data_IF_005382969375
#
_entry.id   IF_005382969375
#
_cell.length_a   1.000
_cell.length_b   1.000
_cell.length_c   1.000
_cell.angle_alpha   90.00
_cell.angle_beta   90.00
_cell.angle_gamma   90.00
#
_symmetry.space_group_name_H-M   'P 1'
#
loop_
_entity.id
_entity.type
_entity.pdbx_description
1 polymer ?
#
# COMPACT_ATOMS: atom_id res chain seq x y z
N UNK A 1 -16.24 -2.53 -21.92
CA UNK A 1 -15.36 -2.51 -21.12
C UNK A 1 -14.76 -3.86 -22.13
N UNK A 2 -15.31 -4.50 -22.77
CA UNK A 2 -14.87 -5.59 -23.67
C UNK A 2 -14.27 -4.63 -25.04
N UNK A 3 -15.23 -3.72 -25.66
CA UNK A 3 -13.74 -2.98 -26.44
C UNK A 3 -12.98 -2.51 -25.95
N UNK A 4 -12.57 -2.07 -24.63
CA UNK A 4 -11.44 -1.72 -24.05
C UNK A 4 -10.43 -3.32 -23.99
N UNK A 5 -10.90 -4.04 -24.08
CA UNK A 5 -10.62 -5.53 -23.86
C UNK A 5 -9.25 -4.93 -25.02
N UNK A 6 -10.57 -5.77 -26.35
CA UNK A 6 -10.35 -6.15 -27.71
C UNK A 6 -8.81 -4.99 -28.15
N UNK A 7 -9.47 -3.59 -27.97
CA UNK A 7 -8.79 -3.21 -28.26
C UNK A 7 -6.87 -2.95 -27.67
N UNK A 8 -7.37 -3.34 -26.16
CA UNK A 8 -6.03 -3.30 -25.74
C UNK A 8 -5.21 -4.45 -26.49
N UNK A 9 -5.81 -5.70 -26.33
CA UNK A 9 -5.15 -6.54 -27.14
C UNK A 9 -4.48 -6.84 -28.42
N UNK A 10 -5.45 -5.98 -29.05
CA UNK A 10 -4.85 -5.73 -30.62
C UNK A 10 -3.71 -4.89 -30.89
N UNK A 11 -3.42 -3.85 -29.51
CA UNK A 11 -2.71 -3.31 -29.48
C UNK A 11 -1.37 -4.09 -29.03
N UNK A 12 -1.33 -4.59 -27.69
CA UNK A 12 -0.23 -5.56 -27.31
C UNK A 12 0.45 -6.34 -28.88
N UNK A 13 -0.74 -7.18 -29.66
CA UNK A 13 0.12 -7.92 -30.59
C UNK A 13 0.76 -6.71 -31.90
N UNK A 14 0.72 -5.67 -31.91
CA UNK A 14 1.37 -4.69 -32.43
C UNK A 14 2.46 -4.51 -31.94
N UNK A 15 2.92 -4.95 -30.92
CA UNK A 15 4.13 -4.87 -30.20
C UNK A 15 4.34 -3.86 -28.91
N UNK A 16 3.12 -2.44 -28.85
CA UNK A 16 2.40 -1.73 -28.06
C UNK A 16 2.76 -2.04 -26.43
N UNK A 17 3.32 -1.74 -25.79
CA UNK A 17 3.38 -2.09 -24.55
C UNK A 17 3.16 -1.20 -23.13
N UNK A 18 3.44 -0.09 -23.97
CA UNK A 18 3.58 1.47 -22.82
C UNK A 18 1.83 1.92 -22.65
N UNK A 19 0.93 1.01 -22.34
CA UNK A 19 -0.71 1.71 -22.98
C UNK A 19 -1.01 2.23 -21.24
N UNK A 20 -2.27 2.76 -21.67
CA UNK A 20 -3.19 3.55 -20.22
C UNK A 20 -4.74 3.22 -20.37
N UNK A 21 -5.41 2.33 -19.31
CA UNK A 21 -6.32 2.54 -19.85
C UNK A 21 -7.70 3.19 -19.43
N UNK A 22 -8.24 3.87 -20.30
CA UNK A 22 -9.21 5.32 -19.50
C UNK A 22 -10.79 4.10 -19.49
N UNK A 23 -10.92 4.02 -18.28
CA UNK A 23 -12.08 3.50 -17.30
C UNK A 23 -13.20 4.00 -17.29
N UNK A 24 -13.07 5.38 -17.97
CA UNK A 24 -13.79 6.53 -17.81
C UNK A 24 -14.96 6.32 -18.50
N UNK A 25 -16.81 5.73 -17.79
CA UNK A 25 -17.81 5.48 -18.04
C UNK A 25 -18.60 6.73 -18.57
N UNK A 26 -20.04 6.80 -18.86
CA UNK A 26 -20.66 7.54 -18.79
C UNK A 26 -21.00 8.24 -17.82
N UNK A 27 -20.94 7.93 -16.33
CA UNK A 27 -21.16 8.64 -15.39
C UNK A 27 -20.50 7.68 -14.46
N UNK A 28 -20.86 8.15 -13.02
CA UNK A 28 -19.97 7.92 -11.82
C UNK A 28 -20.30 6.88 -11.11
N UNK A 29 -21.47 5.77 -11.50
CA UNK A 29 -21.10 4.31 -11.24
C UNK A 29 -20.80 3.35 -12.59
N UNK A 30 -20.95 3.82 -13.64
CA UNK A 30 -20.73 3.07 -14.59
C UNK A 30 -18.68 3.70 -14.43
N UNK A 31 -18.14 4.58 -14.46
CA UNK A 31 -16.20 4.61 -14.18
C UNK A 31 -16.06 3.95 -13.00
N UNK A 32 -16.52 3.85 -11.91
CA UNK A 32 -16.75 3.08 -10.90
C UNK A 32 -16.82 1.65 -10.96
N UNK A 33 -17.66 1.29 -11.74
CA UNK A 33 -18.14 -0.68 -12.27
C UNK A 33 -16.57 -0.97 -12.88
N UNK A 34 -16.31 -0.14 -14.04
CA UNK A 34 -15.53 -0.08 -15.00
C UNK A 34 -13.89 -0.27 -13.87
N UNK A 35 -13.64 0.53 -13.38
CA UNK A 35 -12.51 0.73 -12.75
C UNK A 35 -12.07 -0.66 -11.70
N UNK A 36 -13.47 -0.91 -10.88
CA UNK A 36 -13.05 -1.91 -10.16
C UNK A 36 -12.94 -3.57 -10.93
N UNK A 37 -13.47 -3.48 -12.26
CA UNK A 37 -13.51 -4.76 -12.91
C UNK A 37 -12.26 -4.66 -12.86
N UNK A 38 -11.87 -3.75 -14.35
CA UNK A 38 -10.12 -3.97 -14.52
C UNK A 38 -9.71 -4.28 -13.61
N UNK A 39 -9.38 -3.84 -12.35
CA UNK A 39 -8.46 -3.47 -11.32
C UNK A 39 -8.60 -5.63 -11.03
N UNK A 40 -9.85 -5.82 -11.14
CA UNK A 40 -10.13 -7.16 -10.35
C UNK A 40 -9.66 -8.38 -11.41
N UNK A 41 -9.77 -8.32 -12.50
CA UNK A 41 -9.29 -8.93 -13.74
C UNK A 41 -7.77 -8.85 -13.64
N UNK A 42 -7.01 -7.60 -13.88
CA UNK A 42 -5.97 -8.42 -13.31
C UNK A 42 -5.32 -8.52 -12.21
N UNK A 43 -5.78 -8.41 -11.39
CA UNK A 43 -5.15 -8.80 -10.24
C UNK A 43 -5.82 -9.67 -9.67
N UNK A 44 -6.93 -11.03 -9.48
CA UNK A 44 -7.28 -11.86 -9.05
C UNK A 44 -7.92 -13.07 -10.46
N UNK A 45 -8.26 -12.41 -11.73
CA UNK A 45 -8.08 -13.39 -12.67
C UNK A 45 -6.18 -13.60 -13.55
N UNK A 46 -5.68 -12.34 -13.07
CA UNK A 46 -4.06 -12.29 -13.66
C UNK A 46 -4.05 -12.40 -15.01
N UNK A 47 -5.16 -11.68 -15.45
CA UNK A 47 -5.45 -11.28 -16.94
C UNK A 47 -4.64 -10.17 -17.19
N UNK A 48 -2.96 -9.94 -18.39
CA UNK A 48 -2.41 -8.88 -18.06
C UNK A 48 -2.80 -7.75 -19.12
N UNK A 49 -3.66 -8.34 -19.84
CA UNK A 49 -4.62 -7.06 -20.86
C UNK A 49 -4.87 -6.05 -20.25
N UNK A 50 -5.48 -6.21 -18.66
CA UNK A 50 -5.59 -5.18 -17.89
C UNK A 50 -5.21 -4.64 -17.05
N UNK A 51 -4.10 -5.49 -17.31
CA UNK A 51 -1.94 -4.92 -16.12
C UNK A 51 -1.85 -3.23 -16.35
N UNK A 52 -2.55 -2.58 -17.16
CA UNK A 52 -1.90 -1.34 -17.82
C UNK A 52 -2.70 -0.67 -16.61
N UNK A 53 -1.88 0.81 -16.43
CA UNK A 53 -2.26 1.94 -15.49
C UNK A 53 -3.90 2.31 -15.81
N UNK A 54 -4.98 2.60 -15.01
CA UNK A 54 -5.87 3.27 -15.52
C UNK A 54 -6.06 4.85 -15.52
N UNK A 55 -6.82 5.42 -16.42
CA UNK A 55 -7.01 6.84 -16.34
C UNK A 55 -8.08 7.10 -16.39
N UNK A 56 -8.71 8.17 -15.20
CA UNK A 56 -10.50 8.47 -15.05
C UNK A 56 -10.10 9.96 -14.78
N UNK A 57 -11.26 10.45 -16.11
CA UNK A 57 -11.54 11.49 -16.52
C UNK A 57 -12.69 12.34 -15.71
N UNK A 58 -12.56 13.14 -14.73
CA UNK A 58 -13.44 13.64 -13.82
C UNK A 58 -13.84 14.68 -14.23
N UNK A 59 -13.82 15.32 -15.30
CA UNK A 59 -13.82 16.73 -15.94
C UNK A 59 -15.42 15.91 -17.06
N UNK A 60 -15.09 15.11 -17.16
CA UNK A 60 -16.80 14.58 -18.01
C UNK A 60 -17.82 13.47 -16.85
N UNK A 61 -17.22 13.58 -15.61
CA UNK A 61 -18.40 12.86 -15.25
C UNK A 61 -19.04 14.04 -13.79
N UNK A 62 -18.32 14.50 -13.27
CA UNK A 62 -18.46 15.70 -12.87
C UNK A 62 -19.09 17.36 -13.29
N UNK A 63 -18.73 17.18 -14.57
CA UNK A 63 -19.46 18.08 -15.71
C UNK A 63 -19.51 19.83 -14.69
N UNK A 64 -18.43 20.01 -14.74
CA UNK A 64 -18.19 21.13 -14.41
C UNK A 64 -18.36 21.40 -13.00
N UNK A 65 -19.01 20.75 -12.05
CA UNK A 65 -18.78 20.60 -10.43
C UNK A 65 -17.08 20.41 -9.67
N UNK A 66 -16.38 21.53 -9.45
CA UNK A 66 -15.28 21.36 -9.19
C UNK A 66 -14.80 20.94 -7.49
N UNK A 67 -16.21 20.73 -6.48
CA UNK A 67 -16.87 19.81 -5.48
C UNK A 67 -16.49 18.75 -5.37
N UNK A 68 -17.57 18.09 -6.76
CA UNK A 68 -17.93 16.74 -6.89
C UNK A 68 -16.33 16.28 -7.36
N UNK A 69 -15.33 17.01 -8.31
CA UNK A 69 -14.76 16.29 -8.87
C UNK A 69 -13.61 16.42 -7.86
N UNK A 70 -13.07 16.98 -6.73
CA UNK A 70 -12.69 16.61 -5.21
C UNK A 70 -13.32 15.44 -5.03
N UNK A 71 -14.07 15.15 -4.55
CA UNK A 71 -14.81 14.59 -3.85
C UNK A 71 -14.46 12.91 -4.60
N UNK A 72 -14.73 12.88 -6.13
CA UNK A 72 -14.97 11.64 -6.80
C UNK A 72 -13.08 11.85 -7.05
N UNK A 73 -11.93 12.73 -6.88
CA UNK A 73 -11.05 12.51 -6.93
C UNK A 73 -10.33 11.74 -5.93
N UNK A 74 -10.75 11.69 -4.45
CA UNK A 74 -10.38 11.19 -3.36
C UNK A 74 -10.97 9.78 -3.46
N UNK A 75 -12.17 9.58 -3.88
CA UNK A 75 -12.77 8.32 -3.98
C UNK A 75 -11.70 7.28 -5.17
N UNK A 76 -11.55 7.73 -6.32
CA UNK A 76 -10.44 6.92 -7.01
C UNK A 76 -9.20 7.04 -6.76
N UNK A 77 -8.37 8.21 -5.70
CA UNK A 77 -6.97 7.72 -5.11
C UNK A 77 -7.30 6.78 -4.12
N UNK A 78 -8.40 6.55 -3.30
CA UNK A 78 -8.32 5.37 -2.75
C UNK A 78 -8.65 4.15 -3.46
N UNK A 79 -9.35 3.76 -4.37
CA UNK A 79 -9.75 3.04 -5.21
C UNK A 79 -10.02 2.78 -6.91
N UNK A 80 -8.20 2.54 -7.00
CA UNK A 80 -8.06 1.80 -8.58
C UNK A 80 -7.85 3.28 -9.70
N UNK A 81 -7.83 3.99 -8.89
CA UNK A 81 -7.13 5.12 -10.16
C UNK A 81 -5.67 5.51 -10.28
N UNK A 82 -4.90 5.32 -11.17
CA UNK A 82 -3.80 5.36 -11.41
C UNK A 82 -3.60 6.86 -11.73
N UNK A 83 -4.49 7.43 -12.71
CA UNK A 83 -4.62 8.56 -13.21
C UNK A 83 -5.73 9.38 -13.31
N UNK A 84 -5.18 10.83 -12.37
CA UNK A 84 -7.17 11.01 -12.12
C UNK A 84 -6.93 12.88 -13.02
N UNK A 85 -7.76 12.62 -13.91
CA UNK A 85 -7.91 13.96 -14.56
C UNK A 85 -8.81 15.18 -14.00
N UNK A 86 -8.99 16.19 -13.16
CA UNK A 86 -9.26 17.35 -12.89
C UNK A 86 -9.31 18.29 -14.13
N UNK A 87 -10.49 19.29 -13.54
CA UNK A 87 -10.51 20.39 -14.45
C UNK A 87 -9.06 21.21 -14.13
N UNK A 88 -9.26 21.47 -12.89
CA UNK A 88 -8.39 22.43 -12.20
C UNK A 88 -7.90 21.53 -10.89
N UNK A 89 -6.70 22.19 -10.22
CA UNK A 89 -5.70 21.57 -8.89
C UNK A 89 -5.69 23.25 -8.15
N UNK A 90 -6.47 23.25 -7.25
CA UNK A 90 -5.86 24.71 -6.21
C UNK A 90 -4.92 23.48 -5.26
N UNK A 91 -4.24 24.35 -4.41
CA UNK A 91 -3.78 24.22 -3.25
C UNK A 91 -4.38 23.52 -2.20
N UNK A 92 -6.10 24.16 -1.94
CA UNK A 92 -6.98 23.54 -0.97
C UNK A 92 -7.18 22.27 -1.60
N UNK A 93 -7.41 22.01 -2.68
CA UNK A 93 -7.59 20.55 -3.43
C UNK A 93 -6.66 19.37 -3.28
N UNK A 94 -5.43 19.88 -3.54
CA UNK A 94 -4.28 19.19 -3.93
C UNK A 94 -3.69 18.58 -2.45
N UNK A 95 -3.85 19.20 -0.97
CA UNK A 95 -3.29 18.96 -0.03
C UNK A 95 -3.68 17.58 0.57
N UNK A 96 -5.49 17.52 0.68
CA UNK A 96 -6.02 16.52 1.52
C UNK A 96 -5.76 15.37 0.47
N UNK A 97 -5.92 15.58 -0.90
CA UNK A 97 -5.65 14.82 -2.16
C UNK A 97 -4.12 13.98 -1.40
N UNK A 98 -3.45 14.54 -1.19
CA UNK A 98 -1.31 14.03 -0.88
C UNK A 98 -1.77 13.32 0.18
N UNK A 99 -2.37 14.05 1.47
CA UNK A 99 -2.89 13.84 2.71
C UNK A 99 -3.04 12.45 2.81
N UNK A 100 -4.28 12.16 1.92
CA UNK A 100 -5.20 10.79 1.86
C UNK A 100 -4.01 9.67 0.87
N UNK A 101 -3.82 10.15 -0.09
CA UNK A 101 -2.58 9.20 -0.96
C UNK A 101 -1.58 8.44 0.57
N UNK A 102 -1.13 9.90 0.98
CA UNK A 102 0.29 9.01 1.89
C UNK A 102 -0.70 8.16 3.06
N UNK A 103 -1.73 8.14 3.65
CA UNK A 103 -2.03 7.19 4.61
C UNK A 103 -2.87 6.30 3.84
N UNK A 104 -2.97 5.96 2.47
CA UNK A 104 -3.52 4.60 1.92
C UNK A 104 -2.06 3.97 1.50
N UNK A 105 -0.75 4.74 1.33
CA UNK A 105 0.30 4.15 0.87
C UNK A 105 1.24 3.77 2.05
N UNK A 106 1.23 4.40 2.94
CA UNK A 106 2.08 4.20 4.18
C UNK A 106 1.81 3.68 5.24
N UNK A 107 -0.11 4.09 5.82
CA UNK A 107 -0.49 2.86 6.35
C UNK A 107 -1.68 2.20 6.18
N UNK A 108 -0.99 0.52 5.51
CA UNK A 108 -1.94 -0.34 4.72
C UNK A 108 -2.85 -0.83 5.80
N UNK A 109 -3.67 -0.87 5.67
CA UNK A 109 -5.34 -2.07 6.00
C UNK A 109 -4.78 -3.18 6.26
N UNK A 110 -3.73 -4.16 5.97
CA UNK A 110 -3.58 -5.17 6.56
C UNK A 110 -1.56 -4.67 6.27
N UNK A 111 -1.25 -4.63 7.70
CA UNK A 111 0.36 -3.93 7.42
C UNK A 111 0.87 -5.37 7.20
N UNK A 112 2.13 -5.31 6.52
CA UNK A 112 3.03 -6.54 6.17
C UNK A 112 3.94 -6.31 7.68
N UNK A 113 3.88 -8.03 7.66
CA UNK A 113 4.69 -8.17 9.20
C UNK A 113 5.49 -9.09 8.85
N UNK A 114 6.75 -9.11 9.44
CA UNK A 114 7.86 -9.92 9.60
C UNK A 114 7.65 -11.50 10.35
N UNK A 115 8.19 -12.87 10.24
CA UNK A 115 7.72 -13.65 11.33
C UNK A 115 8.01 -13.23 12.58
N UNK A 116 7.38 -13.58 13.81
CA UNK A 116 8.31 -13.27 15.31
C UNK A 116 9.01 -14.32 15.38
N UNK A 117 10.05 -13.82 16.49
CA UNK A 117 11.14 -15.04 16.49
C UNK A 117 12.34 -14.22 17.31
N UNK A 118 13.28 -14.77 17.62
CA UNK A 118 14.90 -14.19 18.21
C UNK A 118 16.14 -14.56 16.54
N UNK A 119 16.38 -13.61 16.17
CA UNK A 119 17.14 -13.22 15.37
C UNK A 119 18.77 -12.86 15.63
N UNK A 120 19.69 -13.58 15.01
CA UNK A 120 21.07 -13.40 15.73
C UNK A 120 21.81 -12.95 14.59
N UNK A 121 22.39 -11.57 15.27
CA UNK A 121 23.10 -10.33 14.42
C UNK A 121 24.53 -10.53 14.62
N UNK A 122 25.49 -9.84 13.84
CA UNK A 122 26.63 -10.28 13.62
C UNK A 122 27.88 -11.57 14.23
N UNK A 123 26.80 -12.24 14.70
CA UNK A 123 27.77 -13.45 14.90
C UNK A 123 27.38 -13.49 17.17
N UNK A 124 26.17 -13.26 17.06
CA UNK A 124 25.81 -13.28 18.11
C UNK A 124 25.40 -14.54 18.84
N UNK A 125 25.55 -14.75 20.07
CA UNK A 125 26.05 -16.04 20.70
C UNK A 125 24.39 -15.93 21.99
N UNK A 126 24.28 -16.99 22.39
CA UNK A 126 23.02 -16.89 23.57
C UNK A 126 22.80 -15.96 24.57
N UNK A 127 24.69 -15.67 24.93
CA UNK A 127 24.94 -14.23 25.65
C UNK A 127 25.26 -12.91 25.53
N UNK A 128 25.09 -12.89 24.27
CA UNK A 128 24.86 -11.53 23.61
C UNK A 128 24.25 -10.34 23.92
N UNK A 129 24.19 -9.54 23.74
CA UNK A 129 23.06 -8.16 24.12
C UNK A 129 21.82 -9.05 23.36
N UNK A 130 20.65 -8.04 23.60
CA UNK A 130 19.35 -8.54 23.61
C UNK A 130 18.23 -7.15 23.00
N UNK A 131 18.14 -7.33 21.94
CA UNK A 131 17.45 -5.64 21.23
C UNK A 131 15.52 -6.03 21.27
N UNK A 132 15.21 -5.32 21.15
CA UNK A 132 13.59 -5.96 20.94
C UNK A 132 12.98 -5.08 20.82
N UNK A 133 12.02 -5.62 19.16
CA UNK A 133 11.30 -4.29 18.51
C UNK A 133 9.95 -5.59 18.06
N UNK A 134 9.17 -4.82 17.31
CA UNK A 134 7.58 -5.30 16.87
C UNK A 134 7.75 -5.62 15.65
N UNK A 135 7.41 -6.59 15.03
CA UNK A 135 6.89 -7.53 14.05
C UNK A 135 6.33 -6.67 12.75
N UNK A 136 6.10 -5.09 12.94
CA UNK A 136 5.87 -4.23 11.36
C UNK A 136 6.96 -4.52 10.47
N UNK A 137 6.89 -4.83 9.57
CA UNK A 137 8.51 -4.76 8.60
C UNK A 137 9.02 -3.61 8.24
N UNK A 138 8.56 -2.67 8.05
CA UNK A 138 9.47 -1.56 7.91
C UNK A 138 10.32 -0.81 9.22
N UNK A 139 9.80 -1.50 10.51
CA UNK A 139 10.48 -1.62 11.96
C UNK A 139 11.78 -2.30 11.61
N UNK A 140 11.73 -3.26 11.26
CA UNK A 140 12.16 -4.81 11.29
C UNK A 140 13.56 -4.50 10.44
N UNK A 141 13.00 -4.00 9.29
CA UNK A 141 14.01 -3.58 8.37
C UNK A 141 15.15 -2.31 8.92
N UNK A 142 14.71 -1.51 8.96
CA UNK A 142 15.10 0.11 9.52
C UNK A 142 16.01 -0.27 10.71
N UNK A 143 15.44 -1.31 11.69
CA UNK A 143 16.51 -1.49 12.89
C UNK A 143 17.48 -2.49 12.83
N UNK A 144 16.95 -3.90 11.79
CA UNK A 144 17.71 -4.56 11.70
C UNK A 144 18.68 -4.02 11.14
N UNK A 145 18.89 -3.18 9.41
CA UNK A 145 20.00 -2.83 9.03
C UNK A 145 20.90 -1.94 9.72
N UNK A 146 20.37 -0.93 10.22
CA UNK A 146 21.12 -0.28 11.18
C UNK A 146 21.96 -1.20 12.79
N UNK A 147 21.45 -1.88 12.94
CA UNK A 147 22.13 -2.64 13.87
C UNK A 147 22.91 -3.81 13.25
N UNK A 148 22.78 -4.31 12.21
CA UNK A 148 23.73 -5.13 11.14
C UNK A 148 25.48 -4.32 10.65
N UNK A 149 25.03 -2.41 10.84
CA UNK A 149 26.20 -1.90 10.49
C UNK A 149 26.99 -1.62 11.65
N UNK A 150 26.10 -1.94 12.81
CA UNK A 150 26.60 -1.84 14.19
C UNK A 150 27.50 -2.31 14.24
N UNK A 151 27.94 -3.91 13.40
CA UNK A 151 29.07 -4.59 13.95
C UNK A 151 28.80 -5.34 14.94
N UNK A 152 27.82 -4.97 16.12
CA UNK A 152 27.89 -5.32 18.12
C UNK A 152 27.22 -6.83 17.58
N UNK A 153 27.69 -7.96 18.17
CA UNK A 153 26.88 -8.93 18.20
C UNK A 153 25.94 -8.71 19.07
N UNK A 154 24.23 -8.93 18.75
CA UNK A 154 23.43 -8.73 19.56
C UNK A 154 21.93 -9.56 18.77
N UNK A 155 21.09 -10.19 19.50
CA UNK A 155 20.15 -10.68 19.68
C UNK A 155 18.92 -10.45 19.36
N UNK A 156 18.54 -10.13 17.92
CA UNK A 156 17.16 -9.17 17.86
C UNK A 156 15.92 -9.73 18.41
N UNK A 157 15.54 -9.93 19.05
CA UNK A 157 13.85 -10.39 19.16
C UNK A 157 12.58 -9.27 18.51
N UNK A 158 11.91 -10.11 18.14
CA UNK A 158 10.87 -9.50 17.23
C UNK A 158 9.76 -10.08 17.61
N UNK A 159 8.61 -8.98 18.75
CA UNK A 159 7.20 -9.52 19.29
C UNK A 159 6.37 -9.67 18.29
N UNK A 160 5.53 -10.49 18.16
CA UNK A 160 4.34 -10.82 17.88
C UNK A 160 3.11 -9.53 18.18
N UNK A 161 3.39 -8.19 17.10
CA UNK A 161 2.29 -7.10 17.46
C UNK A 161 1.42 -7.07 16.59
N UNK A 162 0.78 -8.26 15.82
CA UNK A 162 -0.02 -8.42 14.73
C UNK A 162 0.60 -7.11 13.35
N UNK A 163 1.62 -6.92 13.24
CA UNK A 163 2.02 -6.27 12.33
C UNK A 163 2.14 -4.87 12.38
N UNK A 164 2.04 -4.29 13.79
CA UNK A 164 1.32 -2.50 13.86
C UNK A 164 2.68 -1.92 14.24
N UNK A 165 2.75 -0.76 14.36
CA UNK A 165 3.88 -0.15 14.96
C UNK A 165 4.56 -0.02 15.95
N UNK A 166 5.96 0.17 16.15
CA UNK A 166 6.34 -0.13 17.63
C UNK A 166 4.95 0.96 18.97
N UNK A 167 4.74 2.23 18.54
CA UNK A 167 3.82 3.29 19.32
C UNK A 167 2.28 2.94 19.40
N UNK A 168 1.92 2.12 18.69
CA UNK A 168 0.67 1.46 17.93
C UNK A 168 0.54 0.54 18.66
N UNK A 169 1.57 -0.38 18.76
CA UNK A 169 1.32 -2.00 19.69
C UNK A 169 1.61 -1.79 21.54
N UNK A 170 2.40 -0.40 21.48
CA UNK A 170 2.85 0.02 22.85
C UNK A 170 1.48 0.36 23.37
N UNK A 171 0.88 1.49 22.41
CA UNK A 171 -0.49 2.02 22.86
C UNK A 171 -2.30 1.31 23.03
N UNK A 172 -2.04 -0.20 21.85
CA UNK A 172 -2.55 -1.38 22.29
C UNK A 172 -2.12 -2.27 22.99
N UNK A 173 -1.53 -2.24 24.18
CA UNK A 173 -0.74 -2.55 25.03
C UNK A 173 -0.21 -4.16 24.75
N UNK A 174 -0.33 -4.04 23.19
CA UNK A 174 0.63 -5.75 22.75
C UNK A 174 2.05 -5.45 23.09
N UNK A 175 2.74 -4.48 22.87
CA UNK A 175 4.14 -4.12 23.24
C UNK A 175 4.51 -3.72 24.65
N UNK A 176 4.76 -4.57 25.91
CA UNK A 176 5.07 -4.32 26.84
C UNK A 176 5.82 -5.49 27.35
N UNK A 177 6.44 -4.85 28.95
CA UNK A 177 7.27 -5.43 29.45
C UNK A 177 6.73 -7.09 29.70
N UNK A 178 5.31 -6.79 29.87
CA UNK A 178 4.51 -8.59 30.33
C UNK A 178 5.09 -9.71 28.81
N UNK A 179 4.50 -8.32 28.03
CA UNK A 179 4.27 -9.58 26.71
C UNK A 179 5.51 -9.64 25.97
N UNK A 180 6.72 -8.98 26.17
CA UNK A 180 7.94 -9.07 25.46
C UNK A 180 8.99 -10.52 26.64
N UNK A 181 8.62 -10.14 28.13
CA UNK A 181 8.88 -11.03 28.94
C UNK A 181 8.28 -12.65 28.46
N UNK A 182 6.55 -12.72 27.96
CA UNK A 182 6.08 -13.87 27.95
C UNK A 182 6.78 -14.90 26.85
N UNK A 183 6.77 -13.84 25.33
CA UNK A 183 7.59 -13.97 24.35
C UNK A 183 8.81 -14.47 24.52
N UNK A 184 9.79 -13.82 25.00
CA UNK A 184 10.84 -14.74 25.22
C UNK A 184 11.23 -16.12 25.90
N UNK A 185 10.09 -16.11 26.85
CA UNK A 185 10.20 -17.65 27.49
C UNK A 185 9.58 -18.84 26.80
N UNK A 186 8.93 -18.53 26.00
CA UNK A 186 7.82 -19.06 24.85
C UNK A 186 8.90 -19.71 23.20
N UNK A 187 9.75 -18.55 23.51
CA UNK A 187 10.71 -19.07 22.51
C UNK A 187 12.23 -19.66 22.67
#
# INVERSE_FOLDING_TARGET
LNELYDTTAALEKLGNKNLVLDTTGADIKETFANTVQVRRAALKDQDRTFGYPSIVNLVKIAKGDLHLQAALASMFTMKYGSIIVMEQMTYAEALPLYGLRQNVYTDPQKPMKVEPGIYPLNGADENAVVVTTVDFALTYFVVSGELERSGVPLNLVINDAGGLSVLTSWAAGKFSSTSISTFIKEE
#
